data_IF_776622934671
#
_entry.id   IF_776622934671
#
_cell.length_a   1.000
_cell.length_b   1.000
_cell.length_c   1.000
_cell.angle_alpha   90.00
_cell.angle_beta   90.00
_cell.angle_gamma   90.00
#
_symmetry.space_group_name_H-M   'P 1'
#
loop_
_entity.id
_entity.type
_entity.pdbx_description
1 polymer ?
#
# COMPACT_ATOMS: atom_id res chain seq x y z
N UNK A 1 3.10 13.32 -18.58
CA UNK A 1 2.18 11.87 -18.82
C UNK A 1 1.87 12.01 -17.53
N UNK A 2 0.10 11.82 -17.20
CA UNK A 2 -0.52 11.54 -16.12
C UNK A 2 -0.68 10.28 -16.67
N UNK A 3 -0.23 9.39 -15.80
CA UNK A 3 -0.88 7.89 -15.04
C UNK A 3 -2.01 7.84 -14.39
N UNK A 4 -3.22 7.42 -15.15
CA UNK A 4 -4.40 7.19 -14.39
C UNK A 4 -4.63 5.55 -14.09
N UNK A 5 -3.67 4.68 -14.50
CA UNK A 5 -4.05 3.33 -13.57
C UNK A 5 -3.44 3.14 -12.41
N UNK A 6 -3.91 1.93 -11.91
CA UNK A 6 -4.18 1.67 -10.36
C UNK A 6 -2.88 0.90 -10.09
N UNK A 7 -2.05 -0.08 -11.35
CA UNK A 7 -0.81 -0.69 -11.49
C UNK A 7 0.35 0.00 -10.69
N UNK A 8 0.28 -0.51 -9.56
CA UNK A 8 1.52 0.09 -8.44
C UNK A 8 2.87 -0.60 -9.03
N UNK A 9 3.21 -1.71 -9.92
CA UNK A 9 4.40 -1.77 -9.94
C UNK A 9 5.00 -1.24 -11.25
N UNK A 10 3.70 -0.81 -12.19
CA UNK A 10 4.09 -0.07 -13.16
C UNK A 10 4.43 1.05 -13.38
N UNK A 11 3.66 1.55 -12.05
CA UNK A 11 4.07 3.40 -11.49
C UNK A 11 5.38 3.45 -10.63
N UNK A 12 5.91 2.26 -9.92
CA UNK A 12 7.04 2.38 -9.69
C UNK A 12 8.58 1.73 -10.33
N UNK A 13 8.18 1.48 -11.75
CA UNK A 13 9.32 0.99 -13.03
C UNK A 13 9.21 2.27 -12.94
N UNK A 14 8.19 3.39 -14.01
CA UNK A 14 8.26 4.60 -14.23
C UNK A 14 8.87 5.28 -13.45
N UNK A 15 9.09 5.35 -12.07
CA UNK A 15 9.80 6.27 -11.25
C UNK A 15 11.05 6.33 -11.04
N UNK A 16 11.21 4.57 -11.14
CA UNK A 16 12.73 4.12 -11.32
C UNK A 16 13.27 4.72 -12.66
N UNK A 17 12.71 4.57 -14.08
CA UNK A 17 13.01 4.56 -15.50
C UNK A 17 13.26 6.56 -15.17
N UNK A 18 12.74 7.39 -14.03
CA UNK A 18 12.86 8.92 -13.87
C UNK A 18 11.71 9.59 -14.77
N UNK A 19 10.45 9.15 -14.89
CA UNK A 19 9.54 9.81 -15.45
C UNK A 19 8.97 10.58 -14.23
N UNK A 20 9.40 10.74 -13.23
CA UNK A 20 8.82 12.07 -12.23
C UNK A 20 8.79 11.48 -10.85
N UNK A 21 7.84 12.12 -9.82
CA UNK A 21 7.75 12.06 -8.85
C UNK A 21 6.72 10.92 -8.75
N UNK A 22 6.64 10.08 -7.26
CA UNK A 22 5.20 9.18 -7.45
C UNK A 22 5.06 9.43 -6.17
N UNK A 23 3.59 9.56 -5.52
CA UNK A 23 2.89 9.32 -4.18
C UNK A 23 2.48 8.22 -4.16
N UNK A 24 3.53 7.49 -2.70
CA UNK A 24 3.23 6.21 -2.79
C UNK A 24 3.02 5.69 -1.39
N UNK A 25 2.38 4.96 -0.83
CA UNK A 25 1.84 4.23 0.59
C UNK A 25 3.13 3.55 0.74
N UNK A 26 3.60 4.10 2.39
CA UNK A 26 5.08 4.36 2.84
C UNK A 26 5.66 2.53 2.84
N UNK A 27 4.93 1.73 3.40
CA UNK A 27 4.91 0.14 3.38
C UNK A 27 5.97 -0.08 1.46
N UNK A 28 4.96 0.39 0.63
CA UNK A 28 5.60 0.39 -0.83
C UNK A 28 6.86 0.95 -1.34
N UNK A 29 6.73 2.53 -0.51
CA UNK A 29 8.19 2.93 -1.04
C UNK A 29 9.18 2.21 -0.10
N UNK A 30 9.33 2.04 0.90
CA UNK A 30 10.16 0.79 1.68
C UNK A 30 10.95 -0.09 0.96
N UNK A 31 9.73 -1.01 0.19
CA UNK A 31 9.83 -2.17 -0.74
C UNK A 31 10.59 -2.12 -2.00
N UNK A 32 9.83 -1.22 -2.87
CA UNK A 32 9.84 -0.61 -4.37
C UNK A 32 11.70 -0.36 -4.80
N UNK A 33 12.15 0.06 -3.90
CA UNK A 33 13.97 0.19 -4.42
C UNK A 33 13.72 1.46 -5.51
N UNK A 34 12.80 2.12 -5.47
CA UNK A 34 12.42 3.08 -6.79
C UNK A 34 13.37 4.29 -6.71
N UNK A 35 13.87 4.21 -5.71
CA UNK A 35 14.65 5.91 -5.54
C UNK A 35 14.60 6.32 -3.82
N UNK A 36 14.78 7.19 -3.89
CA UNK A 36 14.74 8.40 -2.15
C UNK A 36 13.16 8.39 -1.96
N UNK A 37 12.83 7.94 -1.29
CA UNK A 37 11.52 8.05 0.06
C UNK A 37 11.90 9.10 0.40
N UNK A 38 10.96 10.02 0.62
CA UNK A 38 10.54 11.40 1.42
C UNK A 38 9.10 11.50 1.97
N UNK A 39 9.28 11.44 3.08
CA UNK A 39 7.66 11.47 3.99
C UNK A 39 7.12 12.72 3.67
N UNK A 40 5.84 12.52 2.99
CA UNK A 40 4.88 13.48 3.21
C UNK A 40 4.77 14.46 4.50
N UNK A 41 4.89 15.88 4.55
CA UNK A 41 4.23 16.49 5.56
C UNK A 41 2.78 16.63 5.66
N UNK A 42 2.47 17.35 4.55
CA UNK A 42 1.10 17.73 3.95
C UNK A 42 0.67 17.25 2.43
N UNK A 43 -0.65 17.11 2.15
CA UNK A 43 -1.81 16.76 2.96
C UNK A 43 -0.90 15.08 3.52
N UNK A 44 -1.91 14.64 4.61
CA UNK A 44 -1.59 13.01 5.35
C UNK A 44 -2.47 12.32 4.49
N UNK A 45 -2.82 11.99 3.38
CA UNK A 45 -4.03 11.04 3.14
C UNK A 45 -3.93 9.46 4.33
N UNK A 46 -5.00 9.36 4.86
CA UNK A 46 -4.94 8.40 6.03
C UNK A 46 -5.03 7.13 4.60
N UNK A 47 -4.22 6.07 4.70
CA UNK A 47 -5.06 4.82 4.11
C UNK A 47 -5.45 3.95 5.16
N UNK A 48 -6.68 3.67 5.45
CA UNK A 48 -7.52 2.53 6.07
C UNK A 48 -7.71 1.05 5.29
N UNK A 49 -7.13 0.23 5.63
CA UNK A 49 -7.49 -0.96 5.15
C UNK A 49 -8.09 -1.80 6.15
N UNK A 50 -9.42 -2.18 5.90
CA UNK A 50 -10.89 -3.03 6.43
C UNK A 50 -10.82 -4.28 5.84
N UNK A 51 -10.78 -5.01 6.56
CA UNK A 51 -11.53 -6.54 6.59
C UNK A 51 -13.02 -6.61 6.78
N UNK A 52 -13.75 -6.24 5.49
CA UNK A 52 -14.99 -6.81 5.34
C UNK A 52 -15.71 -7.90 5.28
N UNK A 53 -16.72 -8.40 5.87
CA UNK A 53 -17.20 -9.99 5.73
C UNK A 53 -18.83 -9.57 5.89
N UNK A 54 -19.62 -10.26 5.82
CA UNK A 54 -20.74 -10.57 5.36
C UNK A 54 -21.75 -10.58 6.91
N UNK A 55 -21.14 -11.26 7.85
CA UNK A 55 -21.27 -11.97 8.81
C UNK A 55 -20.01 -12.64 9.98
N UNK A 56 -20.16 -12.67 11.04
CA UNK A 56 -19.14 -12.79 11.88
C UNK A 56 -18.31 -13.86 11.49
N UNK A 57 -17.20 -14.06 11.19
CA UNK A 57 -16.22 -14.94 10.25
C UNK A 57 -16.31 -16.40 11.90
N UNK A 58 -16.26 -17.30 10.89
CA UNK A 58 -16.23 -19.01 12.02
C UNK A 58 -15.01 -19.54 11.21
N UNK A 59 -14.43 -20.65 12.40
CA UNK A 59 -13.97 -21.41 12.42
C UNK A 59 -12.12 -20.25 11.32
N UNK A 60 -11.89 -21.22 10.58
CA UNK A 60 -10.52 -20.85 9.70
C UNK A 60 -10.89 -19.56 9.31
N UNK A 61 -11.93 -18.87 8.69
CA UNK A 61 -11.74 -17.77 8.64
C UNK A 61 -11.62 -16.69 10.05
N UNK A 62 -12.57 -16.96 10.68
CA UNK A 62 -12.05 -16.31 12.45
C UNK A 62 -10.63 -16.28 12.75
N UNK A 63 -9.98 -17.54 12.06
CA UNK A 63 -8.10 -17.54 12.54
C UNK A 63 -7.55 -16.81 11.25
N UNK A 64 -8.09 -16.81 10.05
CA UNK A 64 -7.52 -15.88 9.29
C UNK A 64 -7.70 -14.48 9.32
N UNK A 65 -8.99 -14.02 9.94
CA UNK A 65 -8.85 -12.68 10.20
C UNK A 65 -8.40 -11.99 11.40
N UNK A 66 -8.22 -12.89 12.48
CA UNK A 66 -7.39 -12.51 13.44
C UNK A 66 -6.11 -12.77 13.09
N UNK A 67 -5.22 -13.40 12.70
CA UNK A 67 -3.69 -13.23 11.62
C UNK A 67 -3.83 -11.61 11.30
N UNK A 68 -5.17 -11.72 10.28
CA UNK A 68 -4.56 -10.12 9.62
C UNK A 68 -4.94 -9.18 10.14
N UNK A 69 -5.80 -9.35 10.82
CA UNK A 69 -5.95 -7.86 12.06
C UNK A 69 -4.52 -8.00 13.24
N UNK A 70 -4.03 -8.94 13.44
CA UNK A 70 -2.90 -8.56 14.19
C UNK A 70 -1.72 -7.76 13.87
N UNK A 71 -1.73 -7.43 12.56
CA UNK A 71 -1.07 -6.83 11.67
C UNK A 71 0.11 -7.73 11.06
N UNK A 72 0.71 -7.38 9.84
CA UNK A 72 1.80 -7.85 9.12
C UNK A 72 3.44 -7.36 9.97
N UNK A 73 4.16 -7.96 10.54
CA UNK A 73 5.55 -6.90 11.16
C UNK A 73 5.84 -6.26 10.13
N UNK A 74 6.13 -5.10 10.51
CA UNK A 74 6.56 -3.75 9.46
C UNK A 74 7.92 -3.73 9.33
#
# INVERSE_FOLDING_TARGET
MRHDGTDLLALCALAAAGHGPVLLPRRVAQAAGAGVALPLSAPRPVHRTELLSPSSPTGVAAALAARLAAGSPV
#
